data_IF_924117544691
#
_entry.id   IF_924117544691
#
_cell.length_a   1.000
_cell.length_b   1.000
_cell.length_c   1.000
_cell.angle_alpha   90.00
_cell.angle_beta   90.00
_cell.angle_gamma   90.00
#
_symmetry.space_group_name_H-M   'P 1'
#
loop_
_entity.id
_entity.type
_entity.pdbx_description
1 polymer ?
#
# COMPACT_ATOMS: atom_id res chain seq x y z
N UNK A 1 -28.44 -51.25 -20.99
CA UNK A 1 -27.44 -49.99 -21.07
C UNK A 1 -27.51 -49.41 -19.63
N UNK A 2 -26.81 -49.31 -18.98
CA UNK A 2 -26.88 -48.78 -17.42
C UNK A 2 -26.68 -47.37 -18.03
N UNK A 3 -27.27 -46.67 -17.10
CA UNK A 3 -26.85 -44.87 -17.01
C UNK A 3 -25.08 -44.55 -16.46
N UNK A 4 -24.66 -43.95 -16.93
CA UNK A 4 -22.71 -43.28 -16.19
C UNK A 4 -23.61 -42.45 -15.71
N UNK A 5 -24.09 -42.67 -14.30
CA UNK A 5 -23.36 -41.05 -12.93
C UNK A 5 -22.21 -40.30 -13.34
N UNK A 6 -22.74 -38.76 -13.39
CA UNK A 6 -21.69 -37.85 -13.85
C UNK A 6 -21.22 -37.92 -12.33
N UNK A 7 -19.76 -37.64 -12.17
CA UNK A 7 -18.78 -37.15 -11.09
C UNK A 7 -19.77 -35.90 -10.30
N UNK A 8 -20.18 -36.15 -9.45
CA UNK A 8 -20.54 -34.96 -8.24
C UNK A 8 -19.73 -33.79 -8.03
N UNK A 9 -19.72 -32.60 -8.94
CA UNK A 9 -18.85 -31.60 -8.54
C UNK A 9 -18.67 -31.84 -6.55
N UNK A 10 -17.35 -32.07 -6.03
CA UNK A 10 -16.85 -32.19 -4.14
C UNK A 10 -17.88 -30.84 -4.07
N UNK A 11 -18.87 -30.94 -3.47
CA UNK A 11 -19.00 -29.75 -2.59
C UNK A 11 -18.50 -29.42 -1.48
N UNK A 12 -17.63 -28.31 -1.38
CA UNK A 12 -16.92 -28.05 -0.23
C UNK A 12 -17.31 -27.85 0.68
N UNK A 13 -17.01 -29.10 1.97
CA UNK A 13 -18.18 -28.50 2.66
C UNK A 13 -18.15 -27.52 3.21
N UNK A 14 -19.50 -26.96 4.21
CA UNK A 14 -19.77 -25.89 4.63
C UNK A 14 -19.02 -26.21 5.85
N UNK A 15 -18.14 -24.78 6.00
CA UNK A 15 -17.48 -24.51 7.08
C UNK A 15 -18.32 -24.26 8.78
N UNK A 16 -17.69 -25.47 9.39
CA UNK A 16 -18.30 -25.27 10.68
C UNK A 16 -18.54 -23.71 11.49
N UNK A 17 -19.14 -23.84 12.41
CA UNK A 17 -19.08 -22.14 13.37
C UNK A 17 -17.51 -22.16 13.99
N UNK A 18 -16.99 -23.13 14.18
CA UNK A 18 -16.01 -23.01 14.50
C UNK A 18 -14.51 -22.48 13.72
N UNK A 19 -14.93 -22.94 12.85
CA UNK A 19 -13.70 -23.20 11.43
C UNK A 19 -14.10 -21.74 10.74
N UNK A 20 -15.47 -21.53 10.72
CA UNK A 20 -15.72 -19.59 10.69
C UNK A 20 -14.88 -18.87 11.16
N UNK A 21 -14.88 -18.81 12.32
CA UNK A 21 -14.30 -17.87 13.73
C UNK A 21 -12.63 -18.12 13.82
N UNK A 22 -12.38 -19.33 13.81
CA UNK A 22 -10.82 -19.31 12.72
C UNK A 22 -10.82 -18.94 11.86
N UNK A 23 -10.87 -18.94 10.86
CA UNK A 23 -10.78 -18.25 9.28
C UNK A 23 -10.71 -16.52 9.77
N UNK A 24 -11.60 -16.04 10.33
CA UNK A 24 -12.11 -14.71 10.69
C UNK A 24 -10.91 -14.18 11.58
N UNK A 25 -10.62 -14.67 12.34
CA UNK A 25 -9.55 -14.30 13.29
C UNK A 25 -8.03 -14.29 12.57
N UNK A 26 -7.73 -15.57 11.54
CA UNK A 26 -6.73 -15.45 11.02
C UNK A 26 -6.53 -14.46 9.72
N UNK A 27 -7.95 -14.63 8.97
CA UNK A 27 -7.84 -13.39 8.44
C UNK A 27 -7.56 -11.85 8.50
N UNK A 28 -8.07 -11.38 9.64
CA UNK A 28 -7.86 -10.14 10.68
C UNK A 28 -6.24 -10.04 10.86
N UNK A 29 -5.91 -10.94 11.14
CA UNK A 29 -4.53 -11.31 11.76
C UNK A 29 -3.91 -10.85 10.60
N UNK A 30 -3.86 -11.47 9.21
CA UNK A 30 -2.86 -11.09 8.10
C UNK A 30 -3.65 -9.67 7.75
N UNK A 31 -4.66 -9.44 7.32
CA UNK A 31 -5.03 -7.68 7.31
C UNK A 31 -4.04 -6.92 7.77
N UNK A 32 -4.25 -6.98 9.33
CA UNK A 32 -3.01 -6.39 10.06
C UNK A 32 -2.30 -6.48 9.77
N UNK A 33 -1.00 -7.30 9.77
CA UNK A 33 0.38 -7.36 9.27
C UNK A 33 0.21 -7.13 8.27
N UNK A 34 -0.37 -6.92 7.12
CA UNK A 34 -0.23 -6.11 5.99
C UNK A 34 0.11 -4.52 5.93
N UNK A 35 -1.31 -4.45 6.65
CA UNK A 35 -1.02 -2.55 7.22
C UNK A 35 0.26 -2.13 7.76
N UNK A 36 0.59 -3.28 9.13
CA UNK A 36 1.87 -2.82 9.78
C UNK A 36 3.11 -3.10 8.47
N UNK A 37 3.12 -3.88 7.76
CA UNK A 37 4.00 -3.99 6.46
C UNK A 37 4.46 -2.38 6.26
N UNK A 38 3.03 -2.11 5.38
CA UNK A 38 3.09 -1.15 4.70
C UNK A 38 3.39 0.50 5.60
N UNK A 39 3.16 0.28 6.98
CA UNK A 39 3.83 1.52 7.43
C UNK A 39 5.32 1.18 8.05
N UNK A 40 5.60 0.24 8.20
CA UNK A 40 7.20 -0.17 8.07
C UNK A 40 7.75 0.34 6.72
N UNK A 41 7.71 -0.01 5.66
CA UNK A 41 7.86 0.50 4.10
C UNK A 41 7.57 1.91 4.41
N UNK A 42 6.33 2.77 4.85
CA UNK A 42 6.19 4.23 4.56
C UNK A 42 7.22 5.41 5.32
N UNK A 43 7.46 4.46 6.73
CA UNK A 43 8.67 4.99 7.66
C UNK A 43 9.99 4.79 7.16
N UNK A 44 10.14 3.90 6.36
CA UNK A 44 11.92 3.44 5.56
C UNK A 44 11.75 4.66 4.33
N UNK A 45 10.61 5.15 3.88
CA UNK A 45 10.42 5.95 2.72
C UNK A 45 10.70 7.55 3.40
N UNK A 46 10.40 7.81 4.31
CA UNK A 46 10.10 8.97 4.87
C UNK A 46 11.74 9.39 5.73
N UNK A 47 12.26 10.21 5.33
CA UNK A 47 13.11 10.68 5.91
C UNK A 47 13.37 10.79 7.44
N UNK A 48 14.15 10.44 8.59
CA UNK A 48 13.78 10.51 9.71
C UNK A 48 12.70 9.90 10.43
N UNK A 49 11.69 9.10 9.55
CA UNK A 49 11.40 8.44 9.97
C UNK A 49 11.54 6.46 10.66
N UNK A 50 12.69 6.07 10.10
CA UNK A 50 13.09 5.01 9.80
C UNK A 50 12.97 4.33 11.46
N UNK A 51 12.19 3.07 11.28
CA UNK A 51 12.09 2.54 12.88
C UNK A 51 11.00 2.91 13.82
N UNK A 52 10.13 3.99 12.97
CA UNK A 52 9.12 4.61 13.42
C UNK A 52 7.40 4.23 13.41
N UNK A 53 7.43 3.05 12.12
CA UNK A 53 6.54 2.62 11.55
C UNK A 53 5.50 1.54 12.45
N UNK A 54 5.24 2.10 13.85
CA UNK A 54 4.65 2.09 14.77
C UNK A 54 3.96 3.07 15.32
N UNK A 55 4.56 4.32 15.03
CA UNK A 55 3.91 6.02 15.42
C UNK A 55 2.91 5.95 13.63
N UNK A 56 1.83 5.35 13.68
CA UNK A 56 1.02 5.31 13.01
C UNK A 56 0.55 6.91 12.05
N UNK A 57 0.19 7.66 13.12
CA UNK A 57 -0.22 9.17 13.09
C UNK A 57 1.15 9.71 13.03
N UNK A 58 1.98 9.47 13.54
CA UNK A 58 3.28 10.78 13.08
C UNK A 58 3.93 10.08 11.54
N UNK A 59 3.82 8.91 11.36
CA UNK A 59 4.53 8.51 9.90
C UNK A 59 3.31 9.00 9.07
N UNK A 60 2.14 9.12 9.14
CA UNK A 60 1.66 9.88 7.94
C UNK A 60 2.09 11.30 7.97
N UNK A 61 1.90 12.12 9.30
CA UNK A 61 2.11 13.73 9.19
C UNK A 61 3.48 14.07 8.63
N UNK A 62 4.24 13.35 8.86
CA UNK A 62 5.73 13.33 8.16
C UNK A 62 5.73 12.94 6.50
N UNK A 63 4.81 11.67 6.22
CA UNK A 63 4.65 11.29 5.03
C UNK A 63 4.05 12.69 4.34
N UNK A 64 3.01 13.59 4.46
CA UNK A 64 2.64 14.06 3.79
C UNK A 64 3.91 15.51 3.78
N UNK A 65 4.19 16.27 4.84
CA UNK A 65 4.98 16.79 4.97
C UNK A 65 6.06 16.87 4.13
N UNK A 66 6.60 15.47 4.08
CA UNK A 66 7.65 15.19 2.42
C UNK A 66 7.54 14.75 1.44
N UNK A 67 6.00 14.90 1.27
CA UNK A 67 5.37 14.99 0.28
C UNK A 67 5.45 16.85 -0.79
N UNK A 68 5.03 17.47 0.46
CA UNK A 68 4.56 18.64 0.05
C UNK A 68 6.27 19.25 -0.08
N UNK A 69 7.39 19.13 -0.05
CA UNK A 69 8.47 19.31 0.08
C UNK A 69 9.07 18.44 -1.30
N UNK A 70 8.61 17.66 -1.47
CA UNK A 70 9.16 17.15 -2.83
C UNK A 70 8.48 17.68 -4.07
N UNK A 71 7.50 18.16 -3.92
CA UNK A 71 6.95 18.82 -4.78
C UNK A 71 7.47 20.13 -5.01
N UNK A 72 7.74 21.16 -4.09
CA UNK A 72 8.32 22.05 -3.75
C UNK A 72 9.87 21.91 -4.30
N UNK A 73 10.02 20.80 -4.22
CA UNK A 73 11.55 20.95 -4.69
C UNK A 73 11.41 20.82 -6.18
N UNK A 74 10.84 19.70 -6.65
CA UNK A 74 10.65 19.51 -7.89
C UNK A 74 10.34 20.87 -8.91
N UNK A 75 9.03 21.40 -8.58
CA UNK A 75 9.06 23.25 -8.88
C UNK A 75 10.08 23.67 -9.34
N UNK A 76 10.90 23.80 -7.96
CA UNK A 76 12.39 24.99 -7.69
C UNK A 76 13.56 24.20 -9.06
N UNK A 77 13.80 22.81 -9.18
CA UNK A 77 14.54 22.13 -9.88
C UNK A 77 14.23 22.43 -11.59
N UNK A 78 12.43 22.55 -11.81
CA UNK A 78 12.05 22.82 -13.38
C UNK A 78 12.26 24.21 -13.10
N UNK A 79 11.84 25.19 -12.63
CA UNK A 79 12.15 26.82 -12.72
C UNK A 79 13.50 26.44 -12.80
N UNK A 80 14.68 26.22 -11.93
CA UNK A 80 16.60 26.31 -12.23
C UNK A 80 16.72 25.69 -13.66
N UNK A 81 16.21 24.47 -14.18
CA UNK A 81 16.63 24.19 -15.18
C UNK A 81 15.77 24.84 -16.55
N UNK A 82 14.33 25.51 -16.45
CA UNK A 82 13.92 26.56 -17.68
C UNK A 82 15.13 27.96 -17.77
N UNK A 83 15.59 28.02 -16.56
CA UNK A 83 16.65 29.21 -16.47
C UNK A 83 17.98 29.14 -17.12
N UNK A 84 18.09 27.94 -16.94
CA UNK A 84 19.39 27.55 -17.84
C UNK A 84 18.88 27.28 -19.34
N UNK A 85 18.01 27.47 -19.68
CA UNK A 85 17.52 27.15 -20.81
C UNK A 85 17.36 25.21 -21.44
N UNK A 86 17.31 24.74 -20.38
CA UNK A 86 16.66 23.14 -20.45
C UNK A 86 15.30 22.91 -20.82
N UNK A 87 14.97 22.06 -21.42
CA UNK A 87 13.66 21.73 -22.03
C UNK A 87 13.32 20.91 -20.90
N UNK A 88 12.03 21.12 -20.71
CA UNK A 88 11.07 20.95 -19.23
C UNK A 88 9.82 20.42 -19.27
N UNK A 89 9.50 20.50 -20.97
CA UNK A 89 8.15 19.65 -21.16
C UNK A 89 7.76 18.48 -20.48
N UNK A 90 8.93 17.62 -20.74
CA UNK A 90 8.54 15.91 -19.53
C UNK A 90 8.70 16.15 -18.11
N UNK A 91 8.46 17.58 -17.72
CA UNK A 91 8.62 17.62 -16.22
C UNK A 91 6.89 18.50 -15.84
N UNK A 92 6.42 18.93 -16.41
CA UNK A 92 5.20 19.70 -16.26
C UNK A 92 3.98 18.76 -15.68
N UNK A 93 3.60 19.58 -14.63
CA UNK A 93 2.27 18.75 -13.76
C UNK A 93 1.37 18.98 -14.66
N UNK A 94 0.18 17.91 -14.30
CA UNK A 94 -1.03 18.57 -15.14
C UNK A 94 -1.93 18.73 -13.42
N UNK A 95 -2.48 20.20 -14.08
CA UNK A 95 -3.16 20.81 -12.83
C UNK A 95 -4.48 19.88 -12.25
#
# INVERSE_FOLDING_TARGET
MAPVEAPGSAEKPRLTDMEKKSNHIQSEQKRRSAIRDGFDALAEATPGMKGQGRSEAIVLEHSIKYVDSLLERHLKLVALARQHGLDTSAFQMDD
#
